data_IF_330354431539
#
_entry.id   IF_330354431539
#
_cell.length_a   1.000
_cell.length_b   1.000
_cell.length_c   1.000
_cell.angle_alpha   90.00
_cell.angle_beta   90.00
_cell.angle_gamma   90.00
#
_symmetry.space_group_name_H-M   'P 1'
#
loop_
_entity.id
_entity.type
_entity.pdbx_description
1 polymer ?
#
# COMPACT_ATOMS: atom_id res chain seq x y z
N UNK A 1 -13.13 -9.98 1.71
CA UNK A 1 -13.98 -8.76 1.83
C UNK A 1 -13.14 -8.00 0.72
N UNK A 2 -13.61 -6.95 0.04
CA UNK A 2 -13.07 -6.02 -0.89
C UNK A 2 -11.74 -5.36 -0.04
N UNK A 3 -10.69 -5.03 -0.05
CA UNK A 3 -9.55 -4.23 0.29
C UNK A 3 -9.83 -2.58 0.42
N UNK A 4 -10.38 -2.10 -0.64
CA UNK A 4 -10.95 -0.57 -0.43
C UNK A 4 -12.12 -0.48 0.47
N UNK A 5 -12.50 -1.69 0.42
CA UNK A 5 -13.88 -0.83 1.41
C UNK A 5 -13.16 -1.03 2.96
N UNK A 6 -12.53 -1.91 3.20
CA UNK A 6 -11.80 -1.86 4.77
C UNK A 6 -11.07 -0.27 5.08
N UNK A 7 -9.93 -0.48 3.71
CA UNK A 7 -9.01 1.14 3.93
C UNK A 7 -9.84 2.50 3.76
N UNK A 8 -11.50 2.28 3.22
CA UNK A 8 -12.41 3.30 3.39
C UNK A 8 -13.14 3.64 4.96
N UNK A 9 -12.84 2.61 5.28
CA UNK A 9 -13.78 2.72 6.80
C UNK A 9 -12.43 2.72 7.47
N UNK A 10 -11.32 2.49 7.74
CA UNK A 10 -10.34 2.90 8.46
C UNK A 10 -9.59 4.54 7.81
N UNK A 11 -9.79 4.89 7.02
CA UNK A 11 -9.77 6.18 7.04
C UNK A 11 -10.66 6.85 7.11
N UNK A 12 -11.73 6.49 7.15
CA UNK A 12 -13.30 7.22 7.64
C UNK A 12 -13.57 7.25 9.48
N UNK A 13 -11.89 6.29 10.24
CA UNK A 13 -11.93 6.32 11.37
C UNK A 13 -10.61 7.01 12.17
N UNK A 14 -9.65 7.28 11.09
CA UNK A 14 -8.74 8.26 11.42
C UNK A 14 -7.92 6.77 12.09
N UNK A 15 -7.55 5.67 11.69
CA UNK A 15 -7.32 4.50 11.61
C UNK A 15 -5.69 4.48 12.07
N UNK A 16 -5.37 4.93 9.92
CA UNK A 16 -4.25 4.99 9.88
C UNK A 16 -3.26 6.25 10.34
N UNK A 17 -2.46 6.33 11.39
CA UNK A 17 -2.02 7.39 12.18
C UNK A 17 -0.69 8.23 10.23
N UNK A 18 -0.39 7.43 10.12
CA UNK A 18 0.21 8.65 9.02
C UNK A 18 -0.67 9.01 7.78
N UNK A 19 -1.62 8.68 7.64
CA UNK A 19 -3.07 8.95 6.66
C UNK A 19 -3.97 9.89 7.35
N UNK A 20 -3.62 10.34 9.07
CA UNK A 20 -4.77 11.25 9.37
C UNK A 20 -4.62 12.75 9.16
N UNK A 21 -5.60 13.52 9.69
CA UNK A 21 -5.72 15.36 9.43
C UNK A 21 -5.80 15.35 7.74
N UNK A 22 -6.19 14.53 6.87
CA UNK A 22 -6.87 14.80 5.10
C UNK A 22 -8.61 15.15 5.47
N UNK A 23 -8.96 15.93 4.71
CA UNK A 23 -10.43 16.89 5.20
C UNK A 23 -11.47 15.61 4.06
N UNK A 24 -10.93 15.10 3.00
CA UNK A 24 -11.51 14.54 2.15
C UNK A 24 -10.86 13.38 1.67
N UNK A 25 -11.76 12.18 1.23
CA UNK A 25 -10.90 10.75 0.66
C UNK A 25 -11.87 10.40 -0.47
N UNK A 26 -11.24 10.80 -1.80
CA UNK A 26 -12.08 10.42 -3.00
C UNK A 26 -11.42 9.46 -3.30
N UNK A 27 -12.49 8.25 -3.90
CA UNK A 27 -12.15 7.43 -4.53
C UNK A 27 -12.01 6.97 -6.17
N UNK A 28 -11.32 6.28 -6.79
CA UNK A 28 -10.85 5.97 -8.44
C UNK A 28 -10.82 7.19 -8.77
N UNK A 29 -9.53 7.85 -8.86
CA UNK A 29 -9.43 9.61 -9.02
C UNK A 29 -8.28 8.57 -10.00
N UNK A 30 -8.29 9.36 -11.22
CA UNK A 30 -7.20 9.29 -12.70
C UNK A 30 -6.09 9.83 -12.35
N UNK A 31 -5.29 9.27 -12.67
CA UNK A 31 -3.55 9.77 -12.16
C UNK A 31 -3.06 8.72 -14.04
N UNK A 32 -1.80 9.38 -14.37
CA UNK A 32 -1.03 9.16 -15.46
C UNK A 32 -2.05 9.09 -16.62
N UNK A 33 -1.78 8.51 -17.53
CA UNK A 33 -3.01 8.41 -18.81
C UNK A 33 -3.71 7.37 -19.08
N UNK A 34 -3.45 5.85 -18.11
CA UNK A 34 -4.59 5.10 -18.40
C UNK A 34 -4.45 4.37 -17.07
N UNK A 35 -4.81 4.66 -15.45
CA UNK A 35 -4.54 4.47 -14.64
C UNK A 35 -5.88 5.29 -13.61
N UNK A 36 -5.94 5.09 -12.57
CA UNK A 36 -6.87 5.22 -11.21
C UNK A 36 -6.39 4.91 -10.01
N UNK A 37 -5.79 5.72 -9.30
CA UNK A 37 -5.74 5.37 -8.21
C UNK A 37 -6.87 5.24 -7.13
N UNK A 38 -6.82 4.42 -5.86
CA UNK A 38 -7.47 3.46 -5.50
C UNK A 38 -8.33 4.73 -4.45
N UNK A 39 -7.32 5.65 -4.08
CA UNK A 39 -8.08 6.66 -3.23
C UNK A 39 -6.78 8.37 -3.36
N UNK A 40 -8.03 8.87 -3.24
CA UNK A 40 -6.80 10.50 -3.39
C UNK A 40 -7.30 11.43 -2.00
N UNK A 41 -6.30 11.72 -1.46
CA UNK A 41 -6.38 12.10 0.10
C UNK A 41 -6.08 13.74 0.15
N UNK A 42 -7.03 14.20 0.46
CA UNK A 42 -6.78 16.22 0.15
C UNK A 42 -7.38 16.78 1.50
N UNK A 43 -6.31 17.86 1.83
CA UNK A 43 -6.66 18.90 2.64
C UNK A 43 -6.12 20.04 2.18
N UNK A 44 -6.86 21.65 2.87
CA UNK A 44 -6.41 22.65 2.24
C UNK A 44 -4.77 23.14 2.71
N UNK A 45 -3.94 22.31 3.92
CA UNK A 45 -3.02 23.17 4.36
C UNK A 45 -2.05 21.90 3.92
N UNK A 46 -1.96 20.82 3.37
CA UNK A 46 -0.99 19.92 3.05
C UNK A 46 -1.01 19.34 1.38
N UNK A 47 -0.09 18.99 0.67
CA UNK A 47 -0.18 18.31 -0.36
C UNK A 47 -1.34 16.72 -0.63
N UNK A 48 -1.90 16.58 -1.64
CA UNK A 48 -2.48 15.29 -1.81
C UNK A 48 -2.02 14.44 -1.64
N UNK A 49 -2.64 13.02 -1.01
CA UNK A 49 -1.75 11.91 -1.05
C UNK A 49 -2.57 11.30 -1.80
N UNK A 50 -1.72 10.48 -2.64
CA UNK A 50 -2.26 9.28 -3.86
C UNK A 50 -1.85 7.88 -3.19
N UNK A 51 -3.01 7.21 -2.59
CA UNK A 51 -3.13 6.21 -2.19
C UNK A 51 -3.58 4.74 -2.22
N UNK A 52 -2.43 4.22 -3.23
CA UNK A 52 -2.84 2.71 -3.86
C UNK A 52 -2.91 1.96 -2.74
N UNK A 53 -3.98 0.51 -2.57
CA UNK A 53 -3.97 -0.51 -1.77
C UNK A 53 -3.51 -1.98 -2.85
N UNK A 54 -3.16 -2.58 -2.14
CA UNK A 54 -3.06 -3.92 -2.29
C UNK A 54 -3.37 -4.90 -1.39
N UNK A 55 -3.83 -6.17 -2.00
CA UNK A 55 -4.73 -7.16 -1.01
C UNK A 55 -3.25 -8.22 -0.95
N UNK A 56 -2.60 -8.03 -0.08
CA UNK A 56 -1.89 -9.42 0.45
C UNK A 56 -2.46 -10.44 1.01
N UNK A 57 -1.95 -11.32 0.15
CA UNK A 57 -2.42 -12.75 0.98
C UNK A 57 -1.47 -14.19 0.76
N UNK A 58 -0.76 -13.59 0.19
CA UNK A 58 0.94 -14.91 -0.35
C UNK A 58 0.90 -15.12 1.27
N UNK A 59 1.84 -16.50 1.89
CA UNK A 59 2.51 -16.41 2.54
C UNK A 59 2.77 -18.11 2.17
N UNK A 60 4.25 -18.16 1.77
CA UNK A 60 4.87 -19.73 1.80
C UNK A 60 5.56 -20.23 3.02
N UNK A 61 6.03 -19.60 3.86
CA UNK A 61 6.81 -19.62 5.17
C UNK A 61 6.50 -19.38 6.13
N UNK A 62 6.79 -19.87 7.23
CA UNK A 62 7.09 -18.48 8.62
C UNK A 62 5.87 -17.96 8.49
N UNK A 63 5.81 -16.33 9.23
CA UNK A 63 5.13 -15.56 9.27
C UNK A 63 5.17 -14.12 8.07
N UNK A 64 6.14 -14.58 6.89
CA UNK A 64 5.79 -13.46 6.17
C UNK A 64 5.22 -13.47 4.90
N UNK A 65 3.93 -12.66 5.03
CA UNK A 65 3.24 -12.28 4.03
C UNK A 65 4.31 -11.83 3.08
N UNK A 66 4.10 -11.79 1.13
CA UNK A 66 4.43 -11.72 0.64
C UNK A 66 3.42 -10.98 -0.56
N UNK A 67 4.09 -10.12 -1.35
CA UNK A 67 2.91 -9.76 -2.64
C UNK A 67 4.23 -9.25 -3.77
N UNK A 68 3.78 -9.75 -5.25
CA UNK A 68 2.78 -10.46 -5.54
C UNK A 68 2.98 -11.69 -5.35
N UNK A 69 1.36 -12.57 -5.82
CA UNK A 69 1.37 -13.65 -5.86
C UNK A 69 1.65 -14.76 -7.10
N UNK A 70 1.90 -13.51 -8.48
CA UNK A 70 2.26 -13.96 -9.32
C UNK A 70 2.71 -12.52 -10.77
N UNK A 71 2.91 -13.07 -11.64
CA UNK A 71 3.60 -11.38 -12.09
C UNK A 71 2.66 -10.33 -12.42
N UNK A 72 2.92 -9.43 -11.91
CA UNK A 72 2.14 -8.31 -11.46
C UNK A 72 2.62 -6.95 -12.26
N UNK A 73 2.41 -6.90 -13.48
CA UNK A 73 3.09 -5.90 -14.00
C UNK A 73 1.93 -4.80 -14.28
N UNK A 74 0.51 -4.88 -14.23
CA UNK A 74 -0.48 -3.78 -13.87
C UNK A 74 0.11 -2.85 -12.33
N UNK A 75 0.54 -3.71 -11.44
CA UNK A 75 0.73 -3.04 -10.01
C UNK A 75 2.27 -2.53 -10.13
N UNK A 76 3.05 -3.08 -11.05
CA UNK A 76 4.33 -1.96 -11.19
C UNK A 76 4.43 -0.90 -11.70
N UNK A 77 3.22 -0.57 -12.96
CA UNK A 77 2.86 0.18 -13.53
C UNK A 77 2.40 1.22 -12.70
N UNK A 78 1.25 0.86 -11.95
CA UNK A 78 0.86 1.96 -10.64
C UNK A 78 1.84 2.18 -10.06
N UNK A 79 3.10 1.84 -9.57
CA UNK A 79 4.38 1.86 -8.68
C UNK A 79 5.25 2.91 -9.65
N UNK A 80 5.58 2.74 -10.84
CA UNK A 80 5.68 4.31 -11.53
C UNK A 80 4.66 5.21 -11.37
N UNK A 81 3.44 5.33 -12.15
CA UNK A 81 2.64 6.47 -11.56
C UNK A 81 2.67 7.29 -10.36
N UNK A 82 2.35 6.53 -9.28
CA UNK A 82 3.00 7.08 -7.62
C UNK A 82 4.16 7.72 -7.73
N UNK A 83 5.50 6.85 -7.96
CA UNK A 83 6.61 7.63 -8.33
C UNK A 83 6.57 8.92 -9.00
N UNK A 84 5.92 9.20 -10.35
CA UNK A 84 5.58 10.57 -11.03
C UNK A 84 4.75 11.60 -9.98
N UNK A 85 3.95 10.95 -9.39
CA UNK A 85 3.51 11.92 -8.65
C UNK A 85 4.29 12.74 -7.45
N UNK A 86 5.34 11.79 -6.61
CA UNK A 86 6.25 12.15 -5.70
C UNK A 86 7.17 13.18 -6.56
N UNK A 87 7.64 13.09 -7.37
CA UNK A 87 8.14 14.14 -8.58
C UNK A 87 7.42 15.08 -8.79
N UNK A 88 6.33 15.09 -8.66
CA UNK A 88 5.06 15.99 -8.99
C UNK A 88 5.47 17.09 -7.42
N UNK A 89 5.97 16.56 -6.57
CA UNK A 89 5.83 17.36 -5.09
C UNK A 89 4.79 17.16 -4.39
N UNK A 90 3.27 16.04 -4.63
CA UNK A 90 2.83 15.51 -4.23
C UNK A 90 2.83 13.77 -3.15
N UNK A 91 2.57 13.86 -2.24
CA UNK A 91 2.83 12.59 -1.14
C UNK A 91 2.32 11.24 -2.20
N UNK A 92 2.87 9.78 -1.91
CA UNK A 92 2.15 9.21 -2.23
C UNK A 92 2.19 7.87 -1.50
N UNK A 93 1.22 6.72 -1.32
CA UNK A 93 1.61 5.74 -1.06
C UNK A 93 0.99 4.66 -0.95
N UNK A 94 2.07 3.34 -1.08
CA UNK A 94 1.79 2.14 -1.45
C UNK A 94 0.93 1.18 -0.18
N UNK A 95 -0.46 1.35 -0.04
CA UNK A 95 -0.61 -0.02 1.05
C UNK A 95 -1.14 -1.30 0.96
N UNK A 96 -0.29 -1.76 1.26
CA UNK A 96 -0.68 -3.40 1.65
C UNK A 96 -1.13 -3.93 2.78
N UNK A 97 -2.81 -4.26 2.34
CA UNK A 97 -3.29 -4.84 3.26
C UNK A 97 -3.65 -6.57 3.44
N UNK A 98 -2.52 -6.97 5.07
CA UNK A 98 -2.94 -8.40 4.75
C UNK A 98 -4.22 -9.44 5.53
N UNK A 99 -4.89 -9.50 4.37
CA UNK A 99 -6.24 -10.25 5.01
C UNK A 99 -5.87 -11.51 5.29
N UNK A 100 -5.12 -12.00 6.49
CA UNK A 100 -5.08 -13.12 7.14
C UNK A 100 -4.01 -12.59 8.65
N UNK A 101 -4.35 -13.06 9.49
CA UNK A 101 -3.78 -13.31 11.11
C UNK A 101 -2.53 -13.81 11.38
N UNK A 102 -1.67 -14.84 10.37
CA UNK A 102 -0.87 -15.50 11.04
C UNK A 102 0.57 -14.53 10.11
N UNK A 103 0.69 -13.51 10.10
CA UNK A 103 1.71 -12.89 9.44
C UNK A 103 1.94 -12.04 10.22
N UNK A 104 3.36 -11.44 10.49
CA UNK A 104 4.09 -10.32 11.22
C UNK A 104 4.96 -9.36 10.41
N UNK A 105 4.83 -9.45 9.58
CA UNK A 105 6.15 -9.11 8.24
C UNK A 105 5.53 -8.97 7.16
N UNK A 106 6.10 -8.39 6.07
CA UNK A 106 5.75 -7.80 4.77
C UNK A 106 6.48 -8.20 3.96
N UNK A 107 6.75 -8.49 3.15
CA UNK A 107 8.00 -8.50 1.85
C UNK A 107 7.15 -8.23 0.39
N UNK A 108 8.18 -8.10 -0.97
CA UNK A 108 7.71 -7.79 -1.92
C UNK A 108 8.62 -9.48 -2.61
N UNK A 109 7.54 -10.44 -3.58
CA UNK A 109 7.94 -11.44 -3.56
C UNK A 109 8.84 -11.58 -4.83
N UNK A 110 10.37 -11.54 -4.93
CA UNK A 110 11.42 -11.33 -5.80
C UNK A 110 11.61 -12.74 -6.51
N UNK A 111 10.98 -14.01 -6.21
CA UNK A 111 11.24 -15.20 -6.72
C UNK A 111 10.11 -15.05 -8.06
N UNK A 112 9.18 -14.36 -7.31
CA UNK A 112 7.06 -14.88 -8.43
C UNK A 112 7.46 -13.36 -8.90
N UNK A 113 7.83 -12.41 -8.88
CA UNK A 113 8.01 -11.30 -9.66
C UNK A 113 9.43 -9.99 -9.18
N UNK A 114 10.67 -10.36 -10.04
CA UNK A 114 11.35 -9.66 -9.81
C UNK A 114 11.87 -8.44 -10.15
N UNK A 115 10.62 -8.03 -11.40
CA UNK A 115 10.34 -7.01 -11.64
C UNK A 115 9.40 -5.87 -10.36
N UNK A 116 8.07 -6.21 -9.85
CA UNK A 116 8.05 -5.72 -9.25
C UNK A 116 8.56 -5.59 -7.81
N UNK A 117 9.41 -6.72 -7.05
CA UNK A 117 9.70 -6.48 -6.08
C UNK A 117 11.39 -4.77 -6.42
N UNK A 118 11.86 -5.15 -7.55
CA UNK A 118 12.80 -4.09 -7.73
C UNK A 118 11.90 -2.80 -7.83
N UNK A 119 10.78 -2.77 -8.37
CA UNK A 119 9.62 -1.86 -8.60
C UNK A 119 9.72 -0.68 -7.50
N UNK A 120 9.40 -1.76 -6.58
CA UNK A 120 8.39 -1.39 -5.04
C UNK A 120 10.40 -0.81 -4.43
N UNK A 121 11.22 -1.27 -4.22
CA UNK A 121 12.17 -0.55 -3.71
C UNK A 121 13.01 0.80 -4.47
N UNK A 122 12.75 0.84 -5.25
CA UNK A 122 13.09 2.09 -6.04
C UNK A 122 12.07 3.09 -6.18
N UNK A 123 10.87 2.49 -6.22
CA UNK A 123 9.34 3.41 -5.91
C UNK A 123 9.93 4.10 -4.42
N UNK A 124 10.18 3.44 -3.30
CA UNK A 124 10.54 3.92 -1.65
C UNK A 124 11.73 4.32 -2.08
N UNK A 125 12.46 4.24 -2.60
CA UNK A 125 13.97 5.49 -2.67
C UNK A 125 13.84 6.49 -2.88
N UNK A 126 12.23 6.61 -4.49
CA UNK A 126 11.95 7.92 -4.80
C UNK A 126 11.20 8.72 -3.82
N UNK A 127 10.61 8.10 -2.51
CA UNK A 127 9.90 8.77 -1.80
C UNK A 127 8.13 8.29 -1.83
N UNK A 128 7.93 7.35 -2.57
CA UNK A 128 6.55 6.33 -2.23
C UNK A 128 6.55 5.91 -1.18
N UNK A 129 5.74 5.79 -0.18
CA UNK A 129 5.37 5.69 0.93
C UNK A 129 4.88 4.18 0.53
N UNK A 130 5.55 3.10 1.92
CA UNK A 130 5.33 1.75 2.04
C UNK A 130 4.74 1.72 3.16
N UNK A 131 3.43 1.10 3.15
CA UNK A 131 2.57 0.51 4.57
C UNK A 131 2.31 -0.83 4.53
N UNK A 132 2.41 -1.62 5.37
CA UNK A 132 1.77 -2.65 5.79
C UNK A 132 1.02 -2.94 7.00
N UNK A 133 -0.53 -2.81 6.63
CA UNK A 133 -1.24 -3.37 7.84
C UNK A 133 -1.57 -4.94 7.70
N UNK A 134 -2.30 -5.35 9.00
CA UNK A 134 -3.25 -6.71 9.16
C UNK A 134 -4.21 -6.56 9.24
N UNK A 135 -5.00 -7.62 9.39
CA UNK A 135 -6.47 -7.61 9.72
C UNK A 135 -6.97 -8.07 10.83
N UNK A 136 -7.60 -7.96 11.70
CA UNK A 136 -8.84 -8.47 12.64
C UNK A 136 -9.67 -9.06 12.25
N UNK A 137 -9.57 -10.31 12.09
CA UNK A 137 -10.96 -11.75 11.12
C UNK A 137 -11.58 -12.26 12.33
N UNK A 138 -12.92 -11.96 12.42
CA UNK A 138 -13.93 -12.44 13.43
C UNK A 138 -15.26 -13.09 12.55
N UNK A 139 -15.43 -13.96 12.84
CA UNK A 139 -17.11 -14.32 12.48
C UNK A 139 -18.11 -13.10 12.11
N UNK A 140 -17.95 -12.00 12.79
CA UNK A 140 -19.21 -10.89 12.88
C UNK A 140 -18.08 -10.10 11.93
N UNK A 141 -16.98 -9.59 11.64
CA UNK A 141 -15.95 -8.46 11.25
C UNK A 141 -14.60 -9.05 10.69
N UNK A 142 -14.28 -8.21 9.71
CA UNK A 142 -12.90 -7.74 8.86
C UNK A 142 -12.62 -6.17 9.12
N UNK A 143 -11.28 -5.95 10.03
CA UNK A 143 -11.36 -4.31 10.52
C UNK A 143 -9.53 -4.89 9.96
N UNK A 144 -8.72 -3.72 9.62
CA UNK A 144 -7.56 -2.90 9.55
C UNK A 144 -7.50 -3.23 10.93
N UNK A 145 -6.01 -3.78 11.27
CA UNK A 145 -5.58 -3.91 12.32
C UNK A 145 -4.37 -2.93 12.78
N UNK A 146 -3.18 -3.87 13.14
CA UNK A 146 -1.85 -2.76 13.14
C UNK A 146 -1.36 -3.22 12.34
N UNK A 147 0.10 -1.83 12.00
CA UNK A 147 1.13 -1.77 11.18
C UNK A 147 1.72 -3.34 11.03
N UNK A 148 2.34 -3.65 10.29
CA UNK A 148 3.69 -4.49 10.17
C UNK A 148 4.92 -4.43 9.43
N UNK A 149 5.89 -4.42 9.69
CA UNK A 149 7.02 -4.11 9.54
C UNK A 149 7.16 -4.63 7.90
N UNK A 150 7.78 -3.30 6.67
CA UNK A 150 8.64 -4.32 5.64
C UNK A 150 9.91 -4.94 6.01
N UNK A 151 10.11 -6.03 5.85
CA UNK A 151 11.37 -6.71 5.80
C UNK A 151 12.23 -6.54 5.01
N UNK A 152 12.00 -5.50 3.82
CA UNK A 152 13.11 -5.60 2.60
C UNK A 152 13.30 -3.87 2.93
N UNK A 153 13.09 -2.78 3.53
CA UNK A 153 13.04 -1.32 3.88
C UNK A 153 14.60 -1.35 4.20
N UNK A 154 15.32 -2.00 4.76
CA UNK A 154 17.00 -1.82 5.38
C UNK A 154 17.67 -2.69 3.95
N UNK A 155 17.47 -1.83 2.80
CA UNK A 155 18.86 -1.98 2.01
C UNK A 155 19.17 -0.78 1.26
N UNK A 156 19.61 0.40 1.95
CA UNK A 156 19.79 1.58 1.69
C UNK A 156 20.03 2.48 3.13
N UNK A 157 21.06 2.26 3.71
CA UNK A 157 20.94 2.64 4.96
C UNK A 157 22.28 2.23 5.43
N UNK A 158 23.11 2.11 4.94
CA UNK A 158 24.57 1.14 5.88
C UNK A 158 25.98 2.37 4.97
#
# INVERSE_FOLDING_TARGET
MHPNRLVAEALAADHFPELTGYASHRREVRYGANSRVDFLLEAPDRPPCWLEVKNCHLRRTGTLAEFPDCVAARSLKHLRELTAMVEAGQRAVMLFVIQRTDCDAFSACADLDPAYARGLTEAAARGVEVLAYDCEITTEAVRIAAPVPWAGANLAAA
#
